data_IF_825658386932
#
_entry.id   IF_825658386932
#
_cell.length_a   1.000
_cell.length_b   1.000
_cell.length_c   1.000
_cell.angle_alpha   90.00
_cell.angle_beta   90.00
_cell.angle_gamma   90.00
#
_symmetry.space_group_name_H-M   'P 1'
#
loop_
_entity.id
_entity.type
_entity.pdbx_description
1 polymer ?
#
# COMPACT_ATOMS: atom_id res chain seq x y z
N UNK A 1 -34.28 -10.12 5.37
CA UNK A 1 -33.65 -9.79 4.08
C UNK A 1 -33.78 -8.41 3.56
N UNK A 2 -34.07 -7.46 3.96
CA UNK A 2 -33.87 -6.16 3.39
C UNK A 2 -33.07 -5.05 4.42
N UNK A 3 -32.80 -5.75 5.72
CA UNK A 3 -31.86 -5.27 6.36
C UNK A 3 -30.43 -5.89 6.16
N UNK A 4 -30.52 -7.25 6.10
CA UNK A 4 -28.89 -8.11 5.64
C UNK A 4 -28.79 -7.49 4.26
N UNK A 5 -29.41 -6.94 3.07
CA UNK A 5 -28.52 -6.57 1.96
C UNK A 5 -27.87 -4.88 2.00
N UNK A 6 -28.69 -4.74 2.84
CA UNK A 6 -27.68 -3.40 3.44
C UNK A 6 -26.73 -3.40 3.91
N UNK A 7 -26.68 -4.29 5.22
CA UNK A 7 -24.92 -4.88 5.81
C UNK A 7 -24.54 -5.11 5.07
N UNK A 8 -24.49 -6.58 4.29
CA UNK A 8 -23.41 -6.72 2.83
C UNK A 8 -23.24 -5.43 2.19
N UNK A 9 -23.74 -4.69 1.83
CA UNK A 9 -23.29 -3.47 1.05
C UNK A 9 -22.21 -2.92 2.06
N UNK A 10 -22.75 -2.40 3.00
CA UNK A 10 -22.00 -1.72 3.82
C UNK A 10 -20.42 -2.08 3.96
N UNK A 11 -20.75 -3.43 4.58
CA UNK A 11 -18.62 -4.19 4.63
C UNK A 11 -18.12 -4.16 3.23
N UNK A 12 -18.62 -4.39 2.00
CA UNK A 12 -18.22 -4.25 0.78
C UNK A 12 -17.87 -3.21 0.31
N UNK A 13 -18.10 -1.84 1.21
CA UNK A 13 -17.79 -0.16 1.01
C UNK A 13 -16.53 -0.42 2.53
N UNK A 14 -16.65 -0.37 3.09
CA UNK A 14 -15.07 -0.59 4.00
C UNK A 14 -14.22 -1.30 3.47
N UNK A 15 -14.82 -2.70 3.01
CA UNK A 15 -13.67 -3.28 2.71
C UNK A 15 -12.88 -2.44 0.94
N UNK A 16 -13.77 -2.29 0.40
CA UNK A 16 -13.26 -1.62 -0.68
C UNK A 16 -12.20 -0.17 -0.50
N UNK A 17 -12.58 0.60 0.14
CA UNK A 17 -11.75 1.58 0.78
C UNK A 17 -10.67 1.34 1.52
N UNK A 18 -10.50 -0.03 2.38
CA UNK A 18 -9.08 -0.34 3.00
C UNK A 18 -8.48 -0.76 1.62
N UNK A 19 -9.00 -1.14 0.42
CA UNK A 19 -8.18 -1.98 -0.58
C UNK A 19 -7.44 -0.74 -0.99
N UNK A 20 -8.17 0.26 -1.47
CA UNK A 20 -8.09 1.49 -2.25
C UNK A 20 -6.82 2.30 -1.29
N UNK A 21 -6.98 2.07 -0.03
CA UNK A 21 -5.66 2.75 0.68
C UNK A 21 -4.35 2.30 0.54
N UNK A 22 -4.70 0.93 0.52
CA UNK A 22 -3.24 0.22 0.47
C UNK A 22 -2.83 0.13 -1.15
N UNK A 23 -3.59 0.37 -1.88
CA UNK A 23 -3.57 0.52 -3.48
C UNK A 23 -2.60 1.78 -3.72
N UNK A 24 -3.30 2.70 -3.00
CA UNK A 24 -2.25 3.68 -2.89
C UNK A 24 -1.47 3.97 -2.45
N UNK A 25 -0.88 3.50 -1.26
CA UNK A 25 0.49 3.64 -0.49
C UNK A 25 1.13 2.51 -0.72
N UNK A 26 0.97 2.07 -1.46
CA UNK A 26 1.87 0.94 -2.51
C UNK A 26 1.96 1.14 -3.62
N UNK A 27 1.55 2.41 -4.57
CA UNK A 27 1.75 2.73 -5.83
C UNK A 27 2.90 3.81 -5.82
N UNK A 28 3.48 4.33 -4.71
CA UNK A 28 4.37 5.50 -4.37
C UNK A 28 4.99 5.21 -3.18
N UNK A 29 5.59 4.28 -3.57
CA UNK A 29 6.68 3.42 -2.03
C UNK A 29 8.21 4.40 -2.14
N UNK A 30 8.76 5.17 -2.84
CA UNK A 30 9.70 5.86 -3.53
C UNK A 30 9.36 7.26 -2.72
N UNK A 31 8.39 7.86 -3.16
CA UNK A 31 7.90 9.14 -2.58
C UNK A 31 7.65 9.28 -1.34
N UNK A 32 7.06 8.08 -0.31
CA UNK A 32 6.85 7.97 0.63
C UNK A 32 8.20 7.63 1.78
N UNK A 33 9.60 6.70 1.27
CA UNK A 33 10.54 6.98 1.49
C UNK A 33 11.48 7.58 1.61
N UNK A 34 11.16 9.05 -0.03
CA UNK A 34 12.17 10.53 0.13
C UNK A 34 11.59 11.44 1.23
N UNK A 35 10.45 11.44 1.55
CA UNK A 35 10.02 11.91 2.24
C UNK A 35 9.67 11.93 3.43
N UNK A 36 9.99 10.51 4.21
CA UNK A 36 10.47 9.89 5.50
C UNK A 36 11.96 10.40 5.56
N UNK A 37 12.71 10.02 4.58
CA UNK A 37 13.94 10.26 5.06
C UNK A 37 14.15 11.62 4.86
N UNK A 38 14.09 12.25 4.24
CA UNK A 38 14.38 13.77 4.44
C UNK A 38 13.69 14.22 5.65
N UNK A 39 13.01 13.83 6.17
CA UNK A 39 11.61 14.14 7.55
C UNK A 39 12.71 13.86 8.75
N UNK A 40 13.25 12.58 8.61
CA UNK A 40 14.45 11.98 9.03
C UNK A 40 15.83 12.49 9.46
N UNK A 41 16.19 13.04 8.14
CA UNK A 41 17.57 13.65 8.22
C UNK A 41 18.07 14.80 8.87
N UNK A 42 17.28 15.77 9.26
CA UNK A 42 17.07 16.96 10.07
C UNK A 42 17.73 16.53 11.69
N UNK A 43 17.85 15.16 11.79
CA UNK A 43 18.76 14.58 13.44
C UNK A 43 19.75 14.08 13.05
N UNK A 44 20.07 13.88 11.86
CA UNK A 44 21.40 12.71 11.88
C UNK A 44 22.90 13.06 12.24
N UNK A 45 23.22 13.14 14.23
CA UNK A 45 24.60 13.47 14.47
C UNK A 45 25.62 12.50 13.39
N UNK A 46 26.26 13.26 12.56
CA UNK A 46 27.70 12.99 11.77
C UNK A 46 28.40 11.64 12.11
N UNK A 47 28.98 11.98 13.49
CA UNK A 47 29.73 11.55 14.16
C UNK A 47 29.14 9.93 14.47
N UNK A 48 28.01 9.37 14.09
CA UNK A 48 27.27 8.03 14.15
C UNK A 48 26.84 7.16 12.98
N UNK A 49 27.02 8.12 11.42
CA UNK A 49 27.50 7.54 9.97
C UNK A 49 28.57 7.10 10.01
N UNK A 50 29.74 7.27 10.26
CA UNK A 50 30.94 6.16 10.37
C UNK A 50 30.87 5.06 10.53
N UNK A 51 30.18 4.92 11.90
CA UNK A 51 29.88 3.66 12.23
C UNK A 51 29.06 2.39 11.10
N UNK A 52 28.16 3.21 10.90
CA UNK A 52 26.21 2.52 10.21
C UNK A 52 27.49 1.87 8.99
N UNK A 53 28.22 2.54 8.11
CA UNK A 53 28.97 1.96 7.08
C UNK A 53 30.14 0.65 7.57
N UNK A 54 30.20 0.61 8.76
CA UNK A 54 31.48 -0.28 9.24
C UNK A 54 30.43 -1.83 8.71
N UNK A 55 29.23 -1.61 9.65
CA UNK A 55 28.45 -3.08 9.58
C UNK A 55 27.87 -3.36 8.96
N UNK A 56 27.60 -2.57 7.72
CA UNK A 56 26.72 -3.04 6.09
C UNK A 56 28.12 -3.05 5.13
N UNK A 57 29.51 -2.96 5.44
CA UNK A 57 30.52 -3.21 4.80
C UNK A 57 31.36 -4.43 3.79
N UNK A 58 30.77 -5.52 4.66
CA UNK A 58 31.35 -6.73 3.93
C UNK A 58 30.44 -7.62 2.91
N UNK A 59 29.33 -7.24 3.14
CA UNK A 59 28.39 -8.24 1.95
C UNK A 59 27.46 -7.19 1.70
N UNK A 60 27.45 -5.96 1.63
CA UNK A 60 26.77 -4.80 1.23
C UNK A 60 25.79 -4.97 0.16
N UNK A 61 26.82 -5.43 -1.37
CA UNK A 61 25.67 -5.73 -2.57
C UNK A 61 24.85 -6.70 -2.35
N UNK A 62 25.20 -7.54 -1.25
CA UNK A 62 24.18 -8.94 -1.59
C UNK A 62 22.68 -8.58 -1.07
N UNK A 63 23.21 -8.31 0.58
CA UNK A 63 21.96 -7.53 1.15
C UNK A 63 21.28 -6.70 0.16
N UNK A 64 21.78 -5.83 -0.95
CA UNK A 64 21.02 -4.63 -1.37
C UNK A 64 20.17 -5.57 -2.66
N UNK A 65 21.17 -6.88 -3.22
CA UNK A 65 20.86 -7.83 -4.53
C UNK A 65 19.70 -8.36 -3.11
N UNK A 66 19.38 -9.41 -2.68
CA UNK A 66 18.48 -9.85 -2.12
C UNK A 66 17.26 -8.98 -1.78
N UNK A 67 17.40 -7.85 -1.36
CA UNK A 67 16.13 -6.85 -0.95
C UNK A 67 15.52 -6.25 -1.89
N UNK A 68 16.28 -6.26 -2.94
CA UNK A 68 15.40 -5.79 -4.37
C UNK A 68 15.07 -6.69 -4.79
N UNK A 69 15.12 -8.11 -5.10
CA UNK A 69 13.97 -9.08 -5.14
C UNK A 69 12.55 -9.42 -5.07
N UNK A 70 12.44 -8.18 -3.92
CA UNK A 70 11.22 -8.29 -3.24
C UNK A 70 10.24 -7.60 -4.12
N UNK A 71 9.69 -7.81 -4.70
CA UNK A 71 8.70 -6.92 -5.92
C UNK A 71 7.33 -7.08 -5.28
N UNK A 72 7.27 -5.73 -4.64
CA UNK A 72 5.46 -4.99 -3.97
C UNK A 72 4.90 -4.74 -5.41
N UNK A 73 5.49 -4.83 -6.24
CA UNK A 73 4.66 -4.53 -7.42
C UNK A 73 3.04 -5.72 -7.93
N UNK A 74 3.35 -7.28 -7.65
CA UNK A 74 2.72 -8.34 -7.93
C UNK A 74 1.47 -8.06 -6.78
N UNK A 75 1.50 -7.73 -5.51
CA UNK A 75 0.78 -7.04 -4.44
C UNK A 75 0.05 -6.10 -4.52
N UNK A 76 0.92 -5.16 -4.93
CA UNK A 76 -0.12 -4.00 -5.56
C UNK A 76 -1.36 -4.04 -6.55
N UNK A 77 -0.71 -5.06 -7.52
CA UNK A 77 -1.25 -5.23 -8.41
C UNK A 77 -3.15 -6.32 -8.40
N UNK A 78 -2.88 -7.00 -7.39
CA UNK A 78 -4.24 -7.79 -6.62
C UNK A 78 -4.41 -6.86 -5.88
N UNK A 79 -4.39 -5.82 -4.86
CA UNK A 79 -4.79 -4.97 -4.08
C UNK A 79 -5.58 -3.79 -5.60
N UNK A 80 -5.20 -3.32 -6.26
CA UNK A 80 -5.51 -2.59 -7.61
C UNK A 80 -7.28 -3.44 -7.98
N UNK A 81 -6.85 -4.38 -8.42
CA UNK A 81 -7.74 -5.42 -9.04
C UNK A 81 -8.95 -5.21 -8.43
N UNK A 82 -8.67 -5.88 -6.57
CA UNK A 82 -9.74 -6.19 -6.03
C UNK A 82 -9.98 -5.08 -6.01
N UNK A 83 -10.32 -3.77 -5.54
CA UNK A 83 -10.17 -1.98 -5.29
C UNK A 83 -11.47 -2.13 -6.85
N UNK A 84 -10.98 -2.61 -7.56
CA UNK A 84 -11.73 -1.78 -9.50
C UNK A 84 -12.59 -3.10 -8.93
N UNK A 85 -12.79 -4.41 -8.89
CA UNK A 85 -13.74 -4.91 -8.80
C UNK A 85 -14.95 -4.59 -7.82
N UNK A 86 -14.15 -4.02 -6.39
CA UNK A 86 -15.19 -3.58 -5.07
C UNK A 86 -16.04 -2.36 -5.69
N UNK A 87 -15.32 -1.67 -6.60
CA UNK A 87 -15.92 -0.01 -7.21
C UNK A 87 -17.49 -0.71 -8.08
N UNK A 88 -16.80 -1.62 -9.09
CA UNK A 88 -17.73 -2.00 -9.88
C UNK A 88 -18.86 -2.41 -9.17
N UNK A 89 -19.00 -3.79 -9.04
CA UNK A 89 -19.84 -4.04 -7.34
C UNK A 89 -20.45 -2.81 -7.10
N UNK A 90 -20.59 -1.70 -6.66
CA UNK A 90 -20.91 -0.75 -5.71
C UNK A 90 -21.75 -0.17 -6.43
N UNK A 91 -21.12 0.05 -8.08
CA UNK A 91 -21.89 0.94 -9.23
C UNK A 91 -22.69 -0.09 -9.43
N UNK A 92 -23.32 -1.20 -9.53
CA UNK A 92 -24.29 -2.18 -9.83
C UNK A 92 -25.45 -2.07 -8.99
N UNK A 93 -24.97 -2.26 -7.57
CA UNK A 93 -25.79 -2.17 -6.39
C UNK A 93 -26.68 -0.87 -6.40
N UNK A 94 -25.79 0.08 -6.54
CA UNK A 94 -26.42 1.30 -6.41
C UNK A 94 -27.48 1.87 -7.67
N UNK A 95 -26.90 1.38 -9.51
CA UNK A 95 -27.90 1.18 -9.87
C UNK A 95 -29.09 0.64 -9.74
N UNK A 96 -28.79 -0.30 -9.57
CA UNK A 96 -30.26 -1.35 -9.33
C UNK A 96 -31.01 -0.99 -7.96
N UNK A 97 -30.51 -0.24 -7.31
CA UNK A 97 -31.36 0.47 -6.38
C UNK A 97 -32.09 1.14 -6.61
N UNK A 98 -31.95 2.77 -7.54
CA UNK A 98 -32.48 3.48 -8.09
C UNK A 98 -33.08 2.88 -8.92
N UNK A 99 -33.80 1.65 -9.50
CA UNK A 99 -34.49 1.15 -10.75
C UNK A 99 -35.78 0.54 -10.03
N UNK A 100 -35.69 0.35 -9.10
CA UNK A 100 -36.32 -0.75 -8.01
C UNK A 100 -37.12 -0.18 -6.98
#
# INVERSE_FOLDING_TARGET
MKREKSLKVKVVIILTVLCALITFISAFPSLLVSLFYLFNKTNIDIRDASSIGIIGGADGPTAIFISGQTSLNWLTAIFALLTVLGIIYLVITKYKKNHN
#
